data_IF_704079676471
#
_entry.id   IF_704079676471
#
_cell.length_a   1.000
_cell.length_b   1.000
_cell.length_c   1.000
_cell.angle_alpha   90.00
_cell.angle_beta   90.00
_cell.angle_gamma   90.00
#
_symmetry.space_group_name_H-M   'P 1'
#
loop_
_entity.id
_entity.type
_entity.pdbx_description
1 polymer ?
#
# COMPACT_ATOMS: atom_id res chain seq x y z
N UNK A 1 0.95 -36.63 18.27
CA UNK A 1 1.09 -35.44 19.03
C UNK A 1 1.70 -34.57 18.24
N UNK A 2 1.28 -33.35 17.40
CA UNK A 2 1.40 -32.31 16.41
C UNK A 2 2.64 -32.60 15.54
N UNK A 3 3.03 -32.84 14.55
CA UNK A 3 3.82 -32.03 13.56
C UNK A 3 3.33 -30.96 13.40
N UNK A 4 4.13 -29.98 13.59
CA UNK A 4 4.55 -28.43 13.20
C UNK A 4 4.91 -28.35 11.81
N UNK A 5 3.05 -28.49 11.22
CA UNK A 5 3.87 -27.40 9.40
C UNK A 5 4.72 -26.30 9.27
N UNK A 6 5.93 -26.65 9.32
CA UNK A 6 6.96 -25.04 8.91
C UNK A 6 5.99 -24.84 7.06
N UNK A 7 4.91 -24.18 7.01
CA UNK A 7 4.79 -23.18 6.00
C UNK A 7 5.82 -22.76 5.72
N UNK A 8 6.83 -23.01 4.73
CA UNK A 8 7.73 -21.74 4.48
C UNK A 8 6.85 -20.91 4.01
N UNK A 9 6.12 -20.06 4.78
CA UNK A 9 5.63 -18.27 3.89
C UNK A 9 6.53 -18.22 3.27
N UNK A 10 6.91 -17.73 1.89
CA UNK A 10 7.31 -17.46 0.75
C UNK A 10 7.06 -16.19 1.06
N UNK A 11 8.05 -15.27 1.86
CA UNK A 11 8.26 -13.93 1.42
C UNK A 11 7.46 -13.50 0.35
N UNK A 12 7.13 -13.21 0.05
CA UNK A 12 6.59 -12.02 -1.02
C UNK A 12 7.23 -11.29 -1.06
N UNK A 13 8.08 -10.64 -1.84
CA UNK A 13 8.57 -9.20 -1.95
C UNK A 13 7.41 -8.60 -1.89
N UNK A 14 6.54 -8.03 -1.04
CA UNK A 14 5.64 -7.31 -1.32
C UNK A 14 6.22 -5.50 -1.82
N UNK A 15 5.77 -4.87 -2.71
CA UNK A 15 6.32 -3.71 -3.21
C UNK A 15 5.72 -3.15 -2.35
N UNK A 16 6.79 -2.06 -1.04
CA UNK A 16 6.60 -1.05 -0.46
C UNK A 16 5.77 0.11 -1.15
N UNK A 17 4.75 0.60 -1.20
CA UNK A 17 4.54 1.58 -1.19
C UNK A 17 4.97 2.78 -0.25
N UNK A 18 6.12 3.50 -0.22
CA UNK A 18 6.39 4.44 0.77
C UNK A 18 6.09 5.87 0.38
N UNK A 19 5.53 6.80 1.33
CA UNK A 19 5.25 8.23 0.83
C UNK A 19 6.90 9.20 0.23
N UNK A 20 6.50 9.42 -0.72
CA UNK A 20 7.62 9.98 -1.44
C UNK A 20 7.97 12.00 -0.70
N UNK A 21 7.03 11.91 0.04
CA UNK A 21 7.12 13.40 0.81
C UNK A 21 6.67 13.40 2.22
N UNK A 22 6.93 13.84 3.14
CA UNK A 22 5.82 14.58 4.39
C UNK A 22 5.30 14.97 4.06
N UNK A 23 3.78 14.59 4.58
CA UNK A 23 2.34 14.98 4.58
C UNK A 23 1.16 14.53 5.34
N UNK A 24 -0.10 15.03 5.06
CA UNK A 24 -0.93 13.96 5.65
C UNK A 24 -1.85 13.06 5.08
N UNK A 25 -2.41 12.16 5.53
CA UNK A 25 -3.41 11.55 3.91
C UNK A 25 -4.71 11.82 4.29
N UNK A 26 -5.13 12.01 3.27
CA UNK A 26 -6.13 12.87 3.19
C UNK A 26 -7.89 12.07 2.69
N UNK A 27 -7.28 10.89 2.09
CA UNK A 27 -8.21 9.85 1.38
C UNK A 27 -7.19 8.47 1.12
N UNK A 28 -7.91 7.03 1.40
CA UNK A 28 -7.94 5.96 0.87
C UNK A 28 -8.78 5.69 -0.59
N UNK A 29 -8.33 5.53 -1.36
CA UNK A 29 -9.18 5.43 -2.79
C UNK A 29 -9.19 3.68 -2.66
N UNK A 30 -8.65 2.91 -2.37
CA UNK A 30 -8.43 1.57 -2.14
C UNK A 30 -9.07 0.63 -0.98
N UNK A 31 -10.05 -0.49 -1.02
CA UNK A 31 -10.08 -1.51 0.31
C UNK A 31 -8.65 -2.47 0.21
N UNK A 32 -8.64 -3.09 1.48
CA UNK A 32 -7.81 -4.08 1.69
C UNK A 32 -8.69 -5.52 0.79
N UNK A 33 -7.35 -6.24 0.08
CA UNK A 33 -7.57 -6.62 -0.87
C UNK A 33 -8.33 -6.35 -1.79
N UNK A 34 -8.47 -5.49 -2.57
CA UNK A 34 -8.42 -4.51 -3.34
C UNK A 34 -7.66 -5.04 -5.02
N UNK A 35 -7.92 -5.55 -5.93
CA UNK A 35 -7.03 -5.48 -7.07
C UNK A 35 -6.74 -4.23 -7.15
N UNK A 36 -5.07 -3.68 -7.56
CA UNK A 36 -5.30 -2.72 -8.00
C UNK A 36 -4.02 -2.87 -9.57
N UNK A 37 -4.50 -1.98 -10.34
CA UNK A 37 -3.61 -2.65 -11.98
C UNK A 37 -2.57 -1.26 -12.02
N UNK A 38 -1.40 -1.55 -12.56
CA UNK A 38 -0.45 0.18 -12.59
C UNK A 38 -0.75 1.14 -12.63
N UNK A 39 -0.58 2.20 -11.93
CA UNK A 39 -1.15 3.88 -12.47
C UNK A 39 -2.42 3.89 -11.31
N UNK A 40 -3.50 2.91 -11.38
CA UNK A 40 -3.95 3.20 -10.43
C UNK A 40 -3.63 4.09 -9.12
N UNK A 41 -5.09 4.87 -9.03
CA UNK A 41 -4.75 6.03 -7.90
C UNK A 41 -4.91 5.27 -6.32
N UNK A 42 -4.29 5.01 -5.71
CA UNK A 42 -4.24 4.72 -4.08
C UNK A 42 -4.70 5.31 -2.78
N UNK A 43 -4.05 6.79 -2.90
CA UNK A 43 -4.44 7.61 -1.80
C UNK A 43 -3.81 9.08 -2.25
N UNK A 44 -4.30 9.91 -1.55
CA UNK A 44 -4.49 10.90 -1.70
C UNK A 44 -3.74 11.75 -0.37
N UNK A 45 -2.60 12.53 -0.83
CA UNK A 45 -2.03 12.87 0.51
C UNK A 45 -2.05 14.68 0.31
N UNK A 46 -2.17 15.37 1.43
CA UNK A 46 -2.01 16.54 1.32
C UNK A 46 -0.18 16.85 1.83
N UNK A 47 0.01 18.38 1.06
CA UNK A 47 1.28 18.51 1.82
C UNK A 47 1.50 19.80 1.37
N UNK A 48 1.58 20.49 2.47
CA UNK A 48 1.52 22.09 2.15
C UNK A 48 0.70 22.88 1.49
N UNK A 49 -0.41 22.57 1.72
CA UNK A 49 -1.89 23.23 1.30
C UNK A 49 -1.96 22.57 -0.32
N UNK A 50 -1.42 21.25 -0.78
CA UNK A 50 -1.44 20.64 -2.07
C UNK A 50 -1.94 19.74 -2.17
N UNK A 51 -2.96 18.85 -2.60
CA UNK A 51 -3.13 17.28 -2.91
C UNK A 51 -2.53 17.01 -3.69
N UNK A 52 -1.89 15.56 -3.69
CA UNK A 52 -0.81 14.68 -4.35
C UNK A 52 -1.63 13.25 -4.55
N UNK A 53 -1.64 12.86 -5.66
CA UNK A 53 -2.38 11.44 -5.67
C UNK A 53 -0.87 10.41 -6.23
N UNK A 54 -0.64 9.02 -4.95
CA UNK A 54 0.31 8.55 -5.78
C UNK A 54 -0.79 7.07 -6.02
N UNK A 55 -0.37 6.37 -6.77
CA UNK A 55 -0.33 5.29 -8.01
C UNK A 55 0.32 4.35 -7.51
N UNK A 56 -0.94 3.09 -7.98
CA UNK A 56 0.22 1.99 -8.01
C UNK A 56 1.49 1.61 -8.31
#
# INVERSE_FOLDING_TARGET
MATLGIGAGAGAVVPELKAPMPGMVLNLLVEPGQEVAKGDPVIVLEAMKMENVIKA
#
